data_IF_261091730122
#
_entry.id   IF_261091730122
#
_cell.length_a   1.000
_cell.length_b   1.000
_cell.length_c   1.000
_cell.angle_alpha   90.00
_cell.angle_beta   90.00
_cell.angle_gamma   90.00
#
_symmetry.space_group_name_H-M   'P 1'
#
loop_
_entity.id
_entity.type
_entity.pdbx_description
1 polymer ?
#
# COMPACT_ATOMS: atom_id res chain seq x y z
N UNK A 1 18.86 -2.08 39.29
CA UNK A 1 18.21 -0.75 39.22
C UNK A 1 18.69 0.21 38.28
N UNK A 2 19.97 0.59 38.72
CA UNK A 2 20.71 1.76 37.64
C UNK A 2 20.79 1.57 36.03
N UNK A 3 20.47 0.55 35.81
CA UNK A 3 20.63 0.04 34.02
C UNK A 3 19.25 0.40 33.67
N UNK A 4 18.24 -0.12 34.51
CA UNK A 4 17.13 0.21 34.12
C UNK A 4 16.49 1.78 33.17
N UNK A 5 17.09 2.96 34.40
CA UNK A 5 17.35 4.05 34.17
C UNK A 5 17.96 4.75 33.33
N UNK A 6 19.18 3.98 33.01
CA UNK A 6 19.58 4.63 31.88
C UNK A 6 19.41 4.31 30.53
N UNK A 7 18.33 3.08 30.59
CA UNK A 7 18.18 2.69 29.26
C UNK A 7 16.88 3.45 28.99
N UNK A 8 16.07 3.84 29.60
CA UNK A 8 14.72 4.93 29.65
C UNK A 8 14.73 5.37 28.49
N UNK A 9 15.78 6.48 28.93
CA UNK A 9 16.53 7.62 27.84
C UNK A 9 16.39 7.44 26.25
N UNK A 10 16.74 6.56 26.18
CA UNK A 10 16.92 5.54 24.94
C UNK A 10 15.84 4.91 24.05
N UNK A 11 14.87 4.69 25.27
CA UNK A 11 13.64 4.32 25.00
C UNK A 11 12.52 5.08 24.97
N UNK A 12 12.22 5.87 24.95
CA UNK A 12 11.37 7.04 25.16
C UNK A 12 11.18 7.18 23.58
N UNK A 13 10.26 7.40 22.72
CA UNK A 13 9.88 8.71 21.53
C UNK A 13 10.89 9.88 21.52
N UNK A 14 11.09 10.11 20.81
CA UNK A 14 12.23 11.36 20.18
C UNK A 14 11.32 12.09 18.93
N UNK A 15 10.26 11.88 19.80
CA UNK A 15 9.65 12.93 18.38
C UNK A 15 10.19 14.06 17.58
N UNK A 16 11.09 15.15 18.23
CA UNK A 16 11.64 15.94 17.29
C UNK A 16 12.63 15.20 16.37
N UNK A 17 13.03 14.10 16.15
CA UNK A 17 13.95 13.42 15.12
C UNK A 17 12.42 13.81 14.16
N UNK A 18 11.60 13.78 13.82
CA UNK A 18 10.52 13.89 13.00
C UNK A 18 10.76 15.23 12.23
N UNK A 19 10.91 16.21 13.36
CA UNK A 19 10.86 17.68 12.64
C UNK A 19 12.30 18.76 12.13
N UNK A 20 13.38 17.19 12.32
CA UNK A 20 14.64 17.39 11.67
C UNK A 20 14.69 17.17 10.41
N UNK A 21 14.96 18.28 9.70
CA UNK A 21 14.81 18.14 8.31
C UNK A 21 16.14 17.59 7.63
N UNK A 22 17.32 17.54 8.85
CA UNK A 22 18.50 16.91 8.13
C UNK A 22 18.54 15.06 8.22
N UNK A 23 16.98 14.51 8.85
CA UNK A 23 16.93 13.11 8.36
C UNK A 23 15.44 12.84 8.23
N UNK A 24 15.74 11.46 7.61
CA UNK A 24 15.31 10.82 6.87
C UNK A 24 13.67 10.19 7.53
N UNK A 25 13.44 10.55 8.87
CA UNK A 25 12.10 10.32 10.06
C UNK A 25 11.09 10.59 9.42
N UNK A 26 10.83 11.94 9.01
CA UNK A 26 9.84 12.51 8.44
C UNK A 26 9.22 11.77 7.11
N UNK A 27 9.96 11.15 6.39
CA UNK A 27 9.17 9.92 5.53
C UNK A 27 8.80 9.15 5.87
N UNK A 28 8.95 8.50 7.32
CA UNK A 28 8.60 7.33 8.22
C UNK A 28 7.36 7.80 8.37
N UNK A 29 6.87 9.22 9.06
CA UNK A 29 6.05 9.63 9.56
C UNK A 29 4.97 9.93 9.12
N UNK A 30 5.39 10.66 7.79
CA UNK A 30 4.38 10.56 6.23
C UNK A 30 3.90 9.78 6.19
N UNK A 31 4.73 8.03 5.39
CA UNK A 31 4.01 6.98 5.42
C UNK A 31 3.18 6.54 6.55
N UNK A 32 3.28 6.21 7.71
CA UNK A 32 2.66 6.29 8.85
C UNK A 32 1.43 6.69 9.40
N UNK A 33 1.17 7.88 8.96
CA UNK A 33 0.10 8.76 9.00
C UNK A 33 -0.95 8.46 7.96
N UNK A 34 -0.54 8.16 6.64
CA UNK A 34 -1.23 7.61 5.77
C UNK A 34 -1.41 6.42 5.79
N UNK A 35 -0.75 5.71 6.45
CA UNK A 35 -1.25 3.75 6.40
C UNK A 35 -2.62 3.81 7.36
N UNK A 36 -2.42 4.89 8.61
CA UNK A 36 -3.10 4.78 10.21
C UNK A 36 -4.49 5.63 9.36
N UNK A 37 -4.44 6.34 8.28
CA UNK A 37 -5.24 7.00 7.55
C UNK A 37 -6.72 6.24 6.88
N UNK A 38 -5.81 5.77 5.71
CA UNK A 38 -6.47 4.51 5.33
C UNK A 38 -7.38 3.36 5.79
N UNK A 39 -6.60 3.05 7.10
CA UNK A 39 -6.98 1.98 7.66
C UNK A 39 -8.28 2.42 8.30
N UNK A 40 -8.29 3.59 8.94
CA UNK A 40 -9.60 4.66 9.88
C UNK A 40 -10.67 4.36 8.54
N UNK A 41 -10.33 5.10 7.51
CA UNK A 41 -11.28 5.07 6.12
C UNK A 41 -11.67 3.99 5.74
N UNK A 42 -10.85 2.71 5.34
CA UNK A 42 -11.55 1.48 5.41
C UNK A 42 -12.05 0.71 6.39
N UNK A 43 -12.37 1.37 7.48
CA UNK A 43 -11.94 0.69 8.64
C UNK A 43 -11.65 -0.92 9.44
N UNK A 44 -10.61 -0.79 8.74
CA UNK A 44 -9.95 -2.17 8.62
C UNK A 44 -10.12 -3.49 9.93
N UNK A 45 -9.96 -2.66 11.16
CA UNK A 45 -10.10 -2.86 12.98
C UNK A 45 -11.72 -3.59 13.02
N UNK A 46 -12.15 -3.36 12.33
CA UNK A 46 -13.84 -3.84 12.17
C UNK A 46 -14.27 -4.76 11.08
N UNK A 47 -13.12 -4.86 10.35
CA UNK A 47 -13.65 -5.99 9.21
C UNK A 47 -12.68 -7.33 9.79
N UNK A 48 -13.43 -8.41 9.10
CA UNK A 48 -12.66 -9.87 9.44
C UNK A 48 -11.61 -9.65 8.99
N UNK A 49 -10.82 -11.40 9.81
CA UNK A 49 -9.39 -11.14 9.06
C UNK A 49 -9.08 -10.96 7.67
N UNK A 50 -7.63 -10.93 7.67
CA UNK A 50 -7.57 -10.57 5.91
C UNK A 50 -7.80 -12.24 5.05
N UNK A 51 -8.04 -11.97 4.14
CA UNK A 51 -8.25 -13.29 3.36
C UNK A 51 -7.53 -13.20 2.47
N UNK A 52 -6.43 -14.46 1.95
CA UNK A 52 -5.47 -14.27 1.37
C UNK A 52 -5.92 -14.21 -0.44
N UNK A 53 -5.08 -13.83 -0.97
CA UNK A 53 -5.72 -13.85 -2.66
C UNK A 53 -4.63 -14.74 -3.01
N UNK A 54 -3.38 -14.23 -2.73
CA UNK A 54 -2.02 -14.90 -3.53
C UNK A 54 -0.73 -15.11 -2.39
N UNK A 55 -0.03 -16.46 -2.36
CA UNK A 55 0.94 -16.42 -1.59
C UNK A 55 1.96 -17.48 -2.70
N UNK A 56 3.09 -16.45 -3.22
CA UNK A 56 3.59 -17.44 -4.54
C UNK A 56 5.13 -17.04 -4.19
N UNK A 57 5.67 -18.36 -3.01
CA UNK A 57 6.79 -18.17 -2.62
C UNK A 57 7.84 -18.06 -3.42
N UNK A 58 7.97 -18.69 -4.75
CA UNK A 58 8.56 -18.75 -5.86
C UNK A 58 8.96 -17.14 -6.42
N UNK A 59 8.37 -15.92 -6.56
CA UNK A 59 8.59 -14.53 -6.71
C UNK A 59 8.63 -14.02 -5.48
N UNK A 60 8.13 -14.40 -4.53
CA UNK A 60 8.38 -13.79 -3.00
C UNK A 60 7.19 -12.57 -3.01
N UNK A 61 6.08 -13.01 -3.61
CA UNK A 61 4.88 -12.08 -3.54
C UNK A 61 3.74 -12.43 -2.68
N UNK A 62 3.08 -11.64 -1.59
CA UNK A 62 2.02 -11.53 -0.81
C UNK A 62 1.14 -10.96 -1.43
N UNK A 63 0.15 -11.74 -1.45
CA UNK A 63 -1.09 -10.02 -1.70
C UNK A 63 -2.80 -10.83 -0.67
N UNK A 64 -3.41 -9.90 -0.32
CA UNK A 64 -4.53 -10.26 0.74
C UNK A 64 -5.39 -9.32 0.70
N UNK A 65 -6.49 -9.73 0.51
CA UNK A 65 -7.75 -8.74 0.70
C UNK A 65 -8.33 -8.52 2.05
N UNK A 66 -8.69 -7.02 2.17
CA UNK A 66 -9.42 -6.70 3.75
C UNK A 66 -10.16 -5.58 3.78
N UNK A 67 -11.25 -5.32 3.95
CA UNK A 67 -12.23 -3.94 4.25
C UNK A 67 -11.80 -3.28 2.59
N UNK A 68 -12.61 -4.06 1.67
CA UNK A 68 -12.54 -3.75 0.31
C UNK A 68 -11.16 -3.31 -0.33
N UNK A 69 -9.71 -3.51 0.47
CA UNK A 69 -8.91 -3.14 0.15
C UNK A 69 -7.78 -4.63 -0.35
N UNK A 70 -7.04 -4.31 -1.49
CA UNK A 70 -6.11 -5.29 -1.83
C UNK A 70 -4.54 -5.03 -1.42
N UNK A 71 -3.88 -5.41 -0.75
CA UNK A 71 -2.66 -5.13 -0.36
C UNK A 71 -1.64 -5.89 -1.18
N UNK A 72 -0.82 -6.00 -1.71
CA UNK A 72 0.00 -7.00 -1.99
C UNK A 72 1.47 -6.16 -1.82
N UNK A 73 2.53 -7.16 -1.67
CA UNK A 73 3.92 -6.96 -1.55
C UNK A 73 4.75 -7.74 -2.01
N UNK A 74 5.62 -7.11 -2.60
CA UNK A 74 7.03 -8.21 -3.23
C UNK A 74 7.77 -7.89 -2.45
N UNK A 75 8.52 -8.99 -1.23
CA UNK A 75 9.29 -9.19 -0.74
C UNK A 75 10.81 -9.17 -1.45
N UNK A 76 11.23 -9.38 -2.96
CA UNK A 76 12.35 -9.85 -3.37
C UNK A 76 13.06 -8.68 -3.34
N UNK A 77 14.65 -9.09 -2.83
CA UNK A 77 15.38 -7.61 -2.58
C UNK A 77 16.14 -6.99 -3.98
N UNK A 78 16.02 -7.59 -5.00
CA UNK A 78 16.06 -7.02 -6.54
C UNK A 78 15.31 -7.06 -7.73
N UNK A 79 14.26 -8.16 -7.42
CA UNK A 79 13.36 -9.02 -8.77
C UNK A 79 12.09 -7.67 -8.74
N UNK A 80 11.57 -6.83 -9.94
CA UNK A 80 10.79 -6.64 -10.34
C UNK A 80 10.35 -7.65 -10.82
N UNK A 81 8.79 -7.51 -11.03
CA UNK A 81 7.85 -8.43 -12.02
C UNK A 81 6.88 -7.39 -12.87
N UNK A 82 7.05 -8.11 -14.01
CA UNK A 82 6.12 -7.10 -15.09
C UNK A 82 5.13 -8.05 -15.10
N UNK A 83 3.87 -7.63 -15.51
CA UNK A 83 2.47 -7.87 -15.75
C UNK A 83 2.00 -9.42 -14.77
N UNK A 84 2.30 -8.91 -13.21
CA UNK A 84 2.12 -9.76 -12.07
C UNK A 84 0.66 -10.10 -12.40
N UNK A 85 -0.11 -11.36 -12.77
CA UNK A 85 -1.77 -11.75 -12.66
C UNK A 85 -2.27 -11.80 -11.13
N UNK A 86 -2.67 -10.80 -10.95
CA UNK A 86 -3.88 -11.28 -9.59
C UNK A 86 -5.30 -10.89 -9.48
N UNK A 87 -5.70 -12.21 -8.88
CA UNK A 87 -7.13 -12.55 -8.78
C UNK A 87 -7.45 -11.42 -7.63
N UNK A 88 -8.39 -10.67 -8.08
CA UNK A 88 -9.76 -10.10 -7.18
C UNK A 88 -10.47 -9.94 -6.84
N UNK A 89 -10.93 -10.07 -5.54
CA UNK A 89 -12.64 -10.46 -5.27
C UNK A 89 -14.08 -9.45 -6.05
N UNK A 90 -13.44 -8.74 -7.25
CA UNK A 90 -14.08 -7.89 -7.36
C UNK A 90 -13.60 -7.70 -8.97
N UNK A 91 -14.91 -7.74 -10.11
CA UNK A 91 -14.33 -7.31 -11.39
C UNK A 91 -14.35 -5.70 -11.40
N UNK A 92 -13.80 -4.48 -12.29
CA UNK A 92 -13.86 -3.28 -12.49
C UNK A 92 -12.36 -2.61 -12.92
N UNK A 93 -12.31 -1.29 -12.64
CA UNK A 93 -11.71 0.10 -12.30
C UNK A 93 -10.65 -0.43 -10.52
N UNK A 94 -9.55 -0.50 -10.45
CA UNK A 94 -8.89 -0.59 -9.20
C UNK A 94 -7.33 0.68 -8.97
N UNK A 95 -7.49 1.46 -8.10
CA UNK A 95 -6.56 2.08 -7.99
C UNK A 95 -5.45 1.87 -7.41
N UNK A 96 -4.49 2.41 -7.53
CA UNK A 96 -3.33 2.19 -5.94
C UNK A 96 -3.47 3.39 -4.44
N UNK A 97 -3.84 3.23 -3.91
CA UNK A 97 -3.97 4.16 -2.72
C UNK A 97 -3.22 4.66 -1.84
N UNK A 98 -2.26 3.54 -1.75
CA UNK A 98 -0.94 3.59 -0.97
C UNK A 98 -0.10 3.18 -1.77
N UNK A 99 1.17 3.46 -1.94
CA UNK A 99 2.51 2.66 -2.59
C UNK A 99 3.72 3.04 -1.96
N UNK A 100 4.33 2.38 -0.79
CA UNK A 100 5.58 2.53 -0.45
C UNK A 100 6.92 3.05 -1.15
N UNK A 101 6.68 2.78 -2.15
CA UNK A 101 7.97 3.98 -3.22
C UNK A 101 7.82 5.21 -3.42
N UNK A 102 6.50 5.61 -3.24
CA UNK A 102 6.18 7.17 -3.36
C UNK A 102 7.23 8.06 -3.03
N UNK A 103 8.06 9.00 -3.59
CA UNK A 103 8.73 9.84 -3.44
C UNK A 103 8.47 10.76 -1.79
N UNK A 104 7.04 10.78 -1.69
CA UNK A 104 6.47 11.77 -0.37
C UNK A 104 6.99 10.77 0.79
N UNK A 105 7.01 9.48 0.56
CA UNK A 105 7.46 8.53 1.72
C UNK A 105 9.24 8.03 1.48
N UNK A 106 9.82 9.11 0.77
CA UNK A 106 11.27 8.90 0.59
C UNK A 106 11.81 7.89 0.07
N UNK A 107 10.89 7.00 -1.01
CA UNK A 107 10.78 6.06 -2.25
C UNK A 107 11.28 6.82 -3.42
N UNK A 108 11.74 5.90 -4.50
CA UNK A 108 12.18 6.61 -5.55
C UNK A 108 11.11 7.21 -6.51
N UNK A 109 9.92 6.61 -6.07
CA UNK A 109 8.55 7.39 -7.30
C UNK A 109 8.96 6.39 -8.78
N UNK A 110 9.04 5.18 -8.63
CA UNK A 110 9.40 4.43 -10.23
C UNK A 110 8.23 4.14 -10.42
N UNK A 111 7.14 4.68 -10.14
CA UNK A 111 5.65 3.71 -11.09
C UNK A 111 4.48 5.39 -10.81
N UNK A 112 3.89 4.85 -11.88
CA UNK A 112 3.15 5.99 -11.89
C UNK A 112 1.86 5.50 -11.39
N UNK A 113 1.13 5.43 -10.20
CA UNK A 113 0.23 4.81 -8.85
C UNK A 113 -0.83 5.63 -9.86
N UNK A 114 -1.39 7.07 -10.38
CA UNK A 114 -2.29 7.70 -11.09
C UNK A 114 -2.81 6.91 -11.81
N UNK A 115 -2.14 5.63 -13.09
CA UNK A 115 -3.04 5.06 -13.61
C UNK A 115 -3.76 4.23 -13.26
N UNK A 116 -5.44 3.68 -13.99
CA UNK A 116 -6.14 2.82 -13.48
C UNK A 116 -5.96 1.70 -13.72
N UNK A 117 -5.92 0.48 -12.84
CA UNK A 117 -5.96 -0.72 -13.69
C UNK A 117 -7.29 -1.77 -13.71
N UNK A 118 -7.62 -2.19 -14.39
CA UNK A 118 -8.39 -3.28 -14.96
C UNK A 118 -8.50 -4.37 -14.92
N UNK A 119 -9.70 -4.96 -14.65
CA UNK A 119 -9.44 -6.58 -14.66
C UNK A 119 -9.56 -7.31 -15.87
N UNK A 120 -8.98 -8.13 -16.33
CA UNK A 120 -9.68 -8.62 -17.09
C UNK A 120 -10.64 -9.94 -17.24
N UNK A 121 -11.25 -10.48 -18.46
CA UNK A 121 -11.96 -11.22 -18.74
C UNK A 121 -12.22 -12.18 -17.36
N UNK A 122 -11.13 -12.41 -16.53
CA UNK A 122 -11.06 -13.96 -15.54
C UNK A 122 -11.24 -12.90 -14.58
N UNK A 123 -11.25 -12.34 -14.05
CA UNK A 123 -11.04 -11.41 -13.17
C UNK A 123 -9.55 -10.95 -12.05
N UNK A 124 -8.92 -10.96 -13.09
CA UNK A 124 -7.37 -10.51 -12.55
C UNK A 124 -7.08 -9.27 -12.75
N UNK A 125 -6.15 -8.59 -12.25
CA UNK A 125 -5.64 -7.60 -12.24
C UNK A 125 -3.65 -7.75 -12.77
N UNK A 126 -3.77 -7.09 -13.81
CA UNK A 126 -2.07 -7.13 -14.34
C UNK A 126 -1.02 -6.08 -13.67
N UNK A 127 -0.07 -6.39 -12.86
CA UNK A 127 0.09 -5.37 -11.58
C UNK A 127 1.82 -5.08 -11.94
N UNK A 128 2.74 -4.12 -12.31
CA UNK A 128 4.06 -4.10 -11.84
C UNK A 128 4.21 -3.77 -10.46
N UNK A 129 5.28 -5.04 -10.19
CA UNK A 129 5.70 -5.12 -8.88
C UNK A 129 7.01 -5.06 -8.79
N UNK A 130 7.60 -3.53 -8.24
CA UNK A 130 9.22 -3.41 -7.97
C UNK A 130 9.41 -4.01 -6.60
N UNK A 131 10.60 -4.84 -6.64
CA UNK A 131 11.39 -4.85 -5.49
C UNK A 131 10.86 -3.84 -4.02
N UNK A 132 10.93 -4.93 -2.92
CA UNK A 132 11.05 -4.46 -1.79
C UNK A 132 9.86 -3.35 -1.42
N UNK A 133 8.79 -3.15 -2.07
CA UNK A 133 7.66 -2.58 -2.47
C UNK A 133 6.27 -2.90 -1.40
N UNK A 134 5.65 -2.32 -1.57
CA UNK A 134 4.20 -2.95 -1.10
C UNK A 134 3.31 -1.95 -1.74
N UNK A 135 1.89 -2.62 -2.72
CA UNK A 135 1.14 -1.53 -3.09
C UNK A 135 -0.31 -2.01 -2.40
N UNK A 136 -0.64 -0.85 -2.13
CA UNK A 136 -2.57 -0.89 -1.54
C UNK A 136 -3.65 -0.48 -2.55
N UNK A 137 -4.52 -1.20 -3.43
CA UNK A 137 -5.06 -1.05 -4.15
C UNK A 137 -6.70 -0.89 -3.40
N UNK A 138 -7.21 -0.04 -4.04
CA UNK A 138 -9.32 -0.03 -3.75
C UNK A 138 -9.69 0.24 -5.44
N UNK A 139 -11.05 -0.22 -5.22
CA UNK A 139 -11.62 -0.51 -6.38
C UNK A 139 -12.40 0.80 -6.38
N UNK A 140 -12.97 1.38 -7.48
CA UNK A 140 -13.53 2.42 -7.77
C UNK A 140 -14.90 1.93 -7.86
N UNK A 141 -15.91 2.45 -6.82
CA UNK A 141 -17.08 2.01 -6.80
C UNK A 141 -18.10 2.86 -7.95
N UNK A 142 -18.94 2.01 -8.64
CA UNK A 142 -19.90 2.52 -9.39
C UNK A 142 -20.60 3.65 -9.62
N UNK A 143 -20.83 4.47 -8.31
CA UNK A 143 -21.66 5.77 -8.32
C UNK A 143 -20.36 6.68 -8.73
N UNK A 144 -18.91 6.24 -9.11
CA UNK A 144 -17.79 7.19 -9.47
C UNK A 144 -17.70 7.20 -10.78
N UNK A 145 -18.11 5.97 -11.24
CA UNK A 145 -17.82 5.57 -12.88
C UNK A 145 -18.86 6.19 -13.47
N UNK A 146 -20.03 6.84 -12.58
CA UNK A 146 -21.37 7.32 -13.27
C UNK A 146 -21.44 8.79 -13.62
N UNK A 147 -20.65 9.09 -12.54
CA UNK A 147 -20.25 10.68 -12.29
C UNK A 147 -18.98 11.14 -13.27
N UNK A 148 -18.19 9.78 -14.11
CA UNK A 148 -17.26 10.56 -14.82
C UNK A 148 -17.67 10.91 -16.07
N UNK A 149 -18.77 9.59 -16.65
CA UNK A 149 -19.09 9.21 -17.34
C UNK A 149 -20.56 10.25 -18.00
N UNK A 150 -20.67 11.19 -17.08
CA UNK A 150 -21.16 12.16 -17.14
C UNK A 150 -20.72 13.86 -17.14
N UNK A 151 -19.88 13.73 -17.22
CA UNK A 151 -18.80 14.82 -17.26
C UNK A 151 -17.56 14.74 -18.58
N UNK A 152 -17.84 14.08 -19.41
CA UNK A 152 -17.46 13.83 -20.83
C UNK A 152 -18.36 13.71 -21.88
N UNK A 153 -19.52 13.72 -21.05
CA UNK A 153 -21.14 14.54 -22.07
C UNK A 153 -21.57 16.08 -22.38
#
# INVERSE_FOLDING_TARGET
RRVLFRSYEYCRRQWSLVDNPSLRFKFLNAFDQAMVRLAQEARLLNNPPPFPLNIDETNHVMAFHRGGLVFVFNWSGDRAIMDYMLPVPQKGEWRVVLDTDNARFGGFGRQDVSMPHFTDGDGNLSLYLLPRTALVLKRVGSAVMARRLRRED
#
